data_IF_107813564532
#
_entry.id   IF_107813564532
#
_cell.length_a   1.000
_cell.length_b   1.000
_cell.length_c   1.000
_cell.angle_alpha   90.00
_cell.angle_beta   90.00
_cell.angle_gamma   90.00
#
_symmetry.space_group_name_H-M   'P 1'
#
loop_
_entity.id
_entity.type
_entity.pdbx_description
1 polymer ?
#
# COMPACT_ATOMS: atom_id res chain seq x y z
N UNK A 1 9.13 -6.39 -35.96
CA UNK A 1 8.25 -7.16 -35.07
C UNK A 1 6.97 -6.87 -34.71
N UNK A 2 5.73 -6.86 -35.16
CA UNK A 2 4.73 -6.28 -35.04
C UNK A 2 3.83 -7.19 -33.70
N UNK A 3 4.22 -7.22 -32.53
CA UNK A 3 3.09 -7.25 -31.52
C UNK A 3 1.59 -7.28 -31.79
N UNK A 4 0.92 -8.13 -32.36
CA UNK A 4 -0.40 -8.12 -32.28
C UNK A 4 -0.84 -8.53 -30.66
N UNK A 5 -2.11 -7.09 -30.30
CA UNK A 5 -2.54 -7.51 -29.13
C UNK A 5 -3.64 -8.38 -29.91
N UNK A 6 -3.64 -9.43 -28.59
CA UNK A 6 -4.36 -10.29 -28.23
C UNK A 6 -5.61 -9.49 -28.00
N UNK A 7 -6.73 -8.96 -28.25
CA UNK A 7 -7.72 -8.80 -28.76
C UNK A 7 -8.48 -9.96 -26.86
N UNK A 8 -8.43 -10.25 -26.09
CA UNK A 8 -9.28 -10.38 -25.19
C UNK A 8 -10.33 -9.38 -24.64
N UNK A 9 -12.00 -9.31 -25.07
CA UNK A 9 -13.04 -8.57 -25.16
C UNK A 9 -13.45 -7.92 -23.43
N UNK A 10 -12.15 -6.91 -23.20
CA UNK A 10 -12.75 -6.01 -22.13
C UNK A 10 -14.48 -4.85 -22.22
N UNK A 11 -15.13 -5.83 -22.30
CA UNK A 11 -16.74 -5.43 -21.97
C UNK A 11 -16.53 -3.90 -21.10
N UNK A 12 -16.63 -2.53 -21.95
CA UNK A 12 -16.12 -1.27 -21.51
C UNK A 12 -16.78 -0.95 -19.98
N UNK A 13 -16.41 -0.31 -18.80
CA UNK A 13 -16.49 0.09 -17.42
C UNK A 13 -18.01 0.50 -17.54
N UNK A 14 -18.59 1.63 -18.78
CA UNK A 14 -19.56 2.86 -19.34
C UNK A 14 -21.06 2.01 -19.20
N UNK A 15 -20.85 0.99 -19.76
CA UNK A 15 -22.65 0.26 -19.63
C UNK A 15 -22.85 -0.37 -18.08
N UNK A 16 -21.85 -0.56 -17.54
CA UNK A 16 -22.07 -0.96 -15.98
C UNK A 16 -21.72 0.23 -14.99
N UNK A 17 -21.51 1.31 -15.78
CA UNK A 17 -20.96 2.89 -14.06
C UNK A 17 -22.39 3.70 -14.53
N UNK A 18 -23.09 3.42 -15.45
CA UNK A 18 -23.92 4.75 -15.69
C UNK A 18 -25.33 4.51 -15.18
N UNK A 19 -25.91 2.97 -14.91
CA UNK A 19 -27.40 2.07 -14.00
C UNK A 19 -26.33 2.00 -12.62
N UNK A 20 -24.96 1.81 -12.30
CA UNK A 20 -24.71 2.19 -11.09
C UNK A 20 -24.91 3.69 -10.42
N UNK A 21 -24.12 4.15 -11.00
CA UNK A 21 -24.24 5.71 -10.36
C UNK A 21 -25.70 5.98 -10.65
N UNK A 22 -26.15 6.18 -11.72
CA UNK A 22 -28.08 6.33 -11.24
C UNK A 22 -28.85 5.96 -9.96
N UNK A 23 -28.43 4.91 -10.04
CA UNK A 23 -28.81 4.44 -8.68
C UNK A 23 -27.87 4.51 -6.73
N UNK A 24 -27.27 4.83 -6.99
CA UNK A 24 -26.24 5.23 -6.03
C UNK A 24 -26.88 6.48 -5.85
N UNK A 25 -26.87 7.90 -6.93
CA UNK A 25 -27.55 9.02 -6.83
C UNK A 25 -28.71 9.32 -6.61
N UNK A 26 -29.63 8.30 -7.31
CA UNK A 26 -31.10 8.73 -7.25
C UNK A 26 -31.47 9.24 -8.22
N UNK A 27 -30.78 9.61 -9.23
CA UNK A 27 -31.06 10.42 -10.46
C UNK A 27 -30.13 9.74 -12.19
N UNK A 28 -30.51 10.08 -12.95
CA UNK A 28 -30.25 10.11 -14.26
C UNK A 28 -28.69 10.30 -14.16
N UNK A 29 -27.61 9.66 -14.79
CA UNK A 29 -26.03 10.02 -14.53
C UNK A 29 -25.65 9.87 -16.36
N UNK A 30 -25.10 10.63 -16.42
CA UNK A 30 -23.95 10.47 -17.83
C UNK A 30 -22.64 9.93 -16.86
N UNK A 31 -22.28 9.13 -17.76
CA UNK A 31 -20.73 9.10 -17.48
C UNK A 31 -19.86 9.68 -19.03
N UNK A 32 -18.29 9.94 -18.65
CA UNK A 32 -17.52 10.05 -19.50
C UNK A 32 -15.97 9.91 -18.71
N UNK A 33 -15.10 10.57 -19.98
CA UNK A 33 -13.64 10.34 -19.29
C UNK A 33 -13.07 9.28 -18.69
N UNK A 34 -13.63 7.79 -19.34
CA UNK A 34 -13.40 6.50 -18.72
C UNK A 34 -11.59 6.70 -19.61
N UNK A 35 -11.16 6.34 -18.52
CA UNK A 35 -9.41 6.29 -18.52
C UNK A 35 -8.70 4.87 -17.84
N UNK A 36 -8.30 4.16 -18.36
CA UNK A 36 -7.88 3.03 -17.76
C UNK A 36 -5.86 3.84 -16.69
N UNK A 37 -5.76 3.47 -15.75
CA UNK A 37 -4.58 3.83 -15.38
C UNK A 37 -3.37 2.40 -15.49
N UNK A 38 -2.53 2.95 -16.29
CA UNK A 38 -1.58 1.63 -16.45
C UNK A 38 -0.38 1.76 -15.80
N UNK A 39 -0.06 0.54 -15.01
CA UNK A 39 0.57 0.20 -13.70
C UNK A 39 -0.15 0.10 -12.73
N UNK A 40 0.52 -1.34 -11.75
CA UNK A 40 -0.09 -2.23 -10.68
C UNK A 40 0.00 -3.74 -11.33
N UNK A 41 0.69 -4.45 -11.07
CA UNK A 41 0.76 -5.51 -11.06
C UNK A 41 -0.64 -6.79 -10.98
N UNK A 42 -1.34 -6.70 -10.52
CA UNK A 42 -2.53 -7.32 -9.72
C UNK A 42 -3.87 -6.87 -10.59
N UNK A 43 -4.30 -5.80 -10.83
CA UNK A 43 -5.66 -5.27 -10.64
C UNK A 43 -6.30 -4.09 -11.79
N UNK A 44 -7.07 -3.93 -11.88
CA UNK A 44 -7.99 -3.08 -12.97
C UNK A 44 -8.17 -1.55 -12.24
N UNK A 45 -7.35 -0.58 -12.52
CA UNK A 45 -8.06 1.02 -11.81
C UNK A 45 -8.09 1.42 -13.02
N UNK A 46 -9.60 2.09 -12.97
CA UNK A 46 -10.44 2.97 -14.12
C UNK A 46 -10.80 4.23 -13.22
N UNK A 47 -10.39 5.64 -14.14
CA UNK A 47 -10.95 7.08 -13.39
C UNK A 47 -12.22 7.11 -14.23
N UNK A 48 -13.13 7.85 -14.06
CA UNK A 48 -14.50 8.07 -14.65
C UNK A 48 -14.68 9.10 -13.99
N UNK A 49 -15.43 10.07 -14.59
CA UNK A 49 -16.51 11.44 -14.84
C UNK A 49 -18.17 11.20 -14.63
N UNK A 50 -18.77 10.93 -13.88
CA UNK A 50 -20.22 11.29 -13.66
C UNK A 50 -20.77 12.50 -13.61
N UNK A 51 -21.79 12.55 -14.17
CA UNK A 51 -22.38 13.76 -14.34
C UNK A 51 -24.08 13.28 -14.06
N UNK A 52 -24.95 14.04 -12.82
CA UNK A 52 -26.61 13.85 -12.67
C UNK A 52 -26.81 14.35 -11.51
N UNK A 53 -28.06 15.06 -11.70
CA UNK A 53 -28.78 15.15 -10.43
C UNK A 53 -28.40 16.10 -9.88
N UNK A 54 -27.24 16.97 -10.37
CA UNK A 54 -26.81 18.51 -9.98
C UNK A 54 -25.51 17.88 -9.38
N UNK A 55 -25.17 16.83 -9.84
CA UNK A 55 -23.31 16.67 -8.74
C UNK A 55 -22.92 16.10 -10.26
N UNK A 56 -21.62 16.50 -9.90
CA UNK A 56 -20.73 16.65 -10.96
C UNK A 56 -19.21 16.04 -10.48
N UNK A 57 -18.60 14.92 -10.32
CA UNK A 57 -17.35 14.38 -9.61
C UNK A 57 -17.00 13.56 -10.67
N UNK A 58 -15.47 13.22 -10.00
CA UNK A 58 -14.24 12.34 -11.31
C UNK A 58 -14.33 11.28 -9.90
N UNK A 59 -14.22 10.20 -10.62
CA UNK A 59 -14.33 8.79 -9.48
C UNK A 59 -13.68 7.33 -10.03
N UNK A 60 -13.17 6.87 -9.04
CA UNK A 60 -12.29 5.53 -9.56
C UNK A 60 -12.64 4.61 -8.85
N UNK A 61 -12.98 3.96 -10.06
CA UNK A 61 -12.73 1.93 -10.05
C UNK A 61 -12.01 1.19 -9.84
N UNK A 62 -11.77 0.20 -8.82
CA UNK A 62 -10.74 -0.77 -8.55
C UNK A 62 -11.79 -1.95 -8.47
N UNK A 63 -11.26 -2.73 -9.61
CA UNK A 63 -11.52 -4.51 -9.57
C UNK A 63 -10.59 -5.33 -9.60
N UNK A 64 -11.10 -6.51 -9.20
CA UNK A 64 -9.80 -8.01 -9.23
C UNK A 64 -10.07 -8.18 -11.00
N UNK A 65 -9.20 -8.87 -11.63
CA UNK A 65 -9.33 -9.44 -12.98
C UNK A 65 -10.19 -10.20 -13.07
N UNK A 66 -10.92 -10.65 -14.11
CA UNK A 66 -11.73 -11.63 -14.18
C UNK A 66 -11.62 -12.90 -14.09
N UNK A 67 -10.30 -13.63 -13.95
CA UNK A 67 -9.61 -14.70 -13.51
C UNK A 67 -8.86 -14.95 -11.90
N UNK A 68 -9.26 -14.00 -10.93
CA UNK A 68 -9.11 -13.97 -9.69
C UNK A 68 -10.06 -14.70 -8.96
N UNK A 69 -9.31 -15.60 -7.94
CA UNK A 69 -10.73 -16.30 -6.84
C UNK A 69 -10.67 -16.09 -5.71
N UNK A 70 -9.99 -14.78 -5.58
CA UNK A 70 -9.48 -14.46 -4.30
C UNK A 70 -10.26 -13.43 -3.54
N UNK A 71 -11.34 -13.70 -2.39
CA UNK A 71 -12.70 -12.75 -2.21
C UNK A 71 -12.03 -12.16 -1.18
N UNK A 72 -11.35 -11.95 -0.85
CA UNK A 72 -10.48 -11.39 0.46
C UNK A 72 -9.40 -9.73 0.36
N UNK A 73 -9.39 -9.39 -0.82
CA UNK A 73 -8.43 -8.19 -1.01
C UNK A 73 -9.28 -7.17 -0.98
N UNK A 74 -10.95 -7.12 -1.51
CA UNK A 74 -11.17 -5.67 -2.17
C UNK A 74 -12.39 -5.18 -1.31
N UNK A 75 -12.52 -6.34 -0.26
CA UNK A 75 -13.51 -5.73 1.13
C UNK A 75 -12.78 -4.88 2.07
N UNK A 76 -11.25 -5.64 2.16
CA UNK A 76 -10.55 -5.23 3.44
C UNK A 76 -10.21 -4.30 3.22
N UNK A 77 -9.78 -3.62 2.07
CA UNK A 77 -9.41 -2.65 1.52
C UNK A 77 -10.17 -1.54 1.55
N UNK A 78 -11.51 -1.67 0.93
CA UNK A 78 -12.78 -0.92 0.57
C UNK A 78 -12.83 -0.35 2.52
N UNK A 79 -13.11 -1.30 3.54
CA UNK A 79 -12.91 -1.61 5.04
C UNK A 79 -12.11 -0.69 5.36
N UNK A 80 -10.98 -0.91 5.26
CA UNK A 80 -9.41 0.00 5.54
C UNK A 80 -9.73 1.58 5.66
N UNK A 81 -9.82 2.01 4.21
CA UNK A 81 -10.40 3.35 3.61
C UNK A 81 -11.22 3.91 4.35
N UNK A 82 -12.58 3.33 4.58
CA UNK A 82 -13.49 3.60 5.13
C UNK A 82 -13.70 4.22 6.59
N UNK A 83 -12.34 3.51 7.35
CA UNK A 83 -11.89 3.41 8.61
C UNK A 83 -11.41 4.88 8.61
N UNK A 84 -10.12 4.52 7.92
CA UNK A 84 -9.14 5.95 7.55
C UNK A 84 -10.45 7.23 7.05
N UNK A 85 -10.73 7.04 6.51
CA UNK A 85 -11.71 8.27 5.81
C UNK A 85 -12.76 8.73 7.10
N UNK A 86 -13.32 7.74 7.50
CA UNK A 86 -14.44 8.33 9.06
C UNK A 86 -13.60 8.86 9.94
N UNK A 87 -12.48 8.91 10.43
CA UNK A 87 -11.47 9.05 11.12
C UNK A 87 -10.76 10.60 10.85
N UNK A 88 -11.08 11.41 9.34
CA UNK A 88 -10.70 12.32 8.83
C UNK A 88 -8.85 12.04 8.33
N UNK A 89 -8.89 11.15 8.18
CA UNK A 89 -7.39 10.90 7.80
C UNK A 89 -7.59 11.20 5.76
N UNK A 90 -6.58 11.78 5.34
CA UNK A 90 -6.36 12.27 4.02
C UNK A 90 -6.45 11.15 3.06
N UNK A 91 -7.49 10.18 2.65
CA UNK A 91 -7.65 9.30 1.86
C UNK A 91 -8.81 9.53 0.85
N UNK A 92 -9.14 8.78 -0.07
CA UNK A 92 -10.14 9.23 -1.16
C UNK A 92 -11.52 8.52 -0.41
N UNK A 93 -12.26 9.09 -0.14
CA UNK A 93 -13.81 8.80 -0.30
C UNK A 93 -14.02 7.44 -0.55
N UNK A 94 -14.27 6.32 0.08
CA UNK A 94 -15.20 5.07 -0.29
C UNK A 94 -16.50 5.56 -0.66
N UNK A 95 -17.26 4.61 -2.24
CA UNK A 95 -18.51 5.38 -2.91
C UNK A 95 -19.53 3.70 -2.40
N UNK A 96 -18.18 2.61 -2.88
CA UNK A 96 -19.57 1.74 -3.18
C UNK A 96 -18.72 0.58 -3.30
N UNK A 97 -18.85 -0.69 -2.38
CA UNK A 97 -18.10 -1.93 -2.35
C UNK A 97 -19.27 -2.76 -3.40
N UNK A 98 -18.84 -3.31 -4.23
CA UNK A 98 -19.44 -4.34 -5.17
C UNK A 98 -18.50 -6.07 -4.48
N UNK A 99 -18.98 -6.62 -3.79
CA UNK A 99 -18.42 -8.05 -3.20
C UNK A 99 -18.79 -9.13 -4.30
N UNK A 100 -19.51 -9.37 -4.99
CA UNK A 100 -19.99 -10.21 -6.16
C UNK A 100 -19.47 -9.92 -7.20
N UNK A 101 -19.19 -8.60 -7.38
CA UNK A 101 -19.39 -8.33 -8.68
C UNK A 101 -20.80 -8.09 -9.86
N UNK A 102 -21.92 -7.90 -9.12
CA UNK A 102 -22.97 -7.80 -9.57
C UNK A 102 -22.94 -6.50 -10.40
N UNK A 103 -22.53 -5.76 -9.91
CA UNK A 103 -22.30 -4.39 -10.32
C UNK A 103 -21.14 -3.84 -11.14
N UNK A 104 -20.21 -4.15 -11.24
CA UNK A 104 -18.91 -3.91 -11.43
C UNK A 104 -18.67 -4.99 -12.39
N UNK A 105 -19.01 -6.15 -12.51
CA UNK A 105 -18.60 -7.15 -13.39
C UNK A 105 -17.89 -8.21 -12.37
N UNK A 106 -17.26 -7.69 -11.52
CA UNK A 106 -16.66 -8.62 -10.95
C UNK A 106 -16.14 -7.50 -9.68
N UNK A 107 -15.68 -8.42 -8.70
CA UNK A 107 -15.25 -7.90 -7.58
C UNK A 107 -14.22 -6.50 -7.38
N UNK A 108 -15.32 -5.67 -6.36
CA UNK A 108 -14.45 -4.49 -6.94
C UNK A 108 -14.73 -3.36 -5.68
N UNK A 109 -14.51 -2.34 -5.91
CA UNK A 109 -15.17 -1.32 -5.37
C UNK A 109 -15.01 0.22 -5.83
N UNK A 110 -15.77 1.69 -5.62
CA UNK A 110 -15.71 3.12 -6.42
C UNK A 110 -15.29 4.08 -4.88
N UNK A 111 -14.44 4.87 -5.36
CA UNK A 111 -13.88 5.58 -4.48
C UNK A 111 -13.79 6.95 -5.34
N UNK A 112 -13.79 8.41 -4.50
CA UNK A 112 -13.62 9.51 -5.45
C UNK A 112 -12.08 9.59 -5.75
N UNK A 113 -12.00 10.58 -7.05
CA UNK A 113 -10.36 10.45 -7.65
C UNK A 113 -9.99 11.91 -6.25
N UNK A 114 -8.67 11.45 -6.33
CA UNK A 114 -8.13 12.97 -6.10
C UNK A 114 -7.25 13.60 -6.74
N UNK A 115 -7.79 14.64 -7.20
CA UNK A 115 -7.16 15.10 -8.29
C UNK A 115 -5.92 16.31 -7.97
N UNK A 116 -5.16 16.61 -8.69
CA UNK A 116 -3.88 17.45 -8.51
C UNK A 116 -2.41 16.91 -7.92
N UNK A 117 -2.92 15.76 -7.33
CA UNK A 117 -2.24 14.86 -6.55
C UNK A 117 -0.88 14.30 -7.98
N UNK A 118 -0.12 14.26 -7.42
CA UNK A 118 1.75 13.37 -7.71
C UNK A 118 1.44 12.16 -7.02
N UNK A 119 2.06 11.15 -7.21
CA UNK A 119 3.04 10.35 -6.66
C UNK A 119 4.21 10.37 -6.39
N UNK A 120 5.27 10.03 -5.51
CA UNK A 120 6.45 10.29 -5.53
C UNK A 120 7.11 9.95 -6.68
N UNK A 121 8.06 10.16 -7.42
CA UNK A 121 9.08 9.67 -8.31
C UNK A 121 10.42 8.67 -7.70
N UNK A 122 10.51 7.51 -7.65
CA UNK A 122 11.28 6.97 -7.19
C UNK A 122 13.06 7.07 -7.58
N UNK A 123 13.01 7.81 -8.54
CA UNK A 123 13.73 7.93 -9.71
C UNK A 123 14.30 9.49 -9.67
N UNK A 124 13.66 10.50 -8.40
CA UNK A 124 13.72 12.09 -8.63
C UNK A 124 14.11 12.63 -7.34
N UNK A 125 15.47 12.39 -6.93
CA UNK A 125 16.04 13.31 -5.75
C UNK A 125 15.12 14.34 -5.04
N UNK A 126 14.84 14.71 -4.08
CA UNK A 126 14.81 15.76 -3.62
C UNK A 126 13.11 15.82 -4.11
N UNK A 127 12.52 15.16 -4.68
CA UNK A 127 10.99 15.52 -4.88
C UNK A 127 9.92 16.36 -4.28
N UNK A 128 10.49 16.69 -2.99
CA UNK A 128 9.50 16.95 -2.10
C UNK A 128 10.21 18.50 -1.82
N UNK A 129 11.26 18.97 -2.11
CA UNK A 129 11.42 20.12 -2.24
C UNK A 129 11.78 20.40 -0.88
N UNK A 130 11.40 22.37 -1.13
CA UNK A 130 11.83 23.29 -0.04
C UNK A 130 10.56 22.25 1.16
N UNK A 131 9.75 21.90 0.58
CA UNK A 131 8.40 21.73 1.81
C UNK A 131 8.64 20.40 2.48
N UNK A 132 9.67 19.52 2.36
CA UNK A 132 9.98 17.98 2.44
C UNK A 132 9.91 17.86 4.05
N UNK A 133 10.34 18.97 4.88
CA UNK A 133 10.22 18.68 6.59
C UNK A 133 8.45 18.75 6.61
N UNK A 134 7.15 19.70 6.14
CA UNK A 134 6.34 19.66 6.29
C UNK A 134 5.86 18.83 5.91
N UNK A 135 6.08 18.29 4.84
CA UNK A 135 5.63 16.74 4.21
C UNK A 135 5.56 15.48 5.12
N UNK A 136 6.77 15.25 5.68
CA UNK A 136 6.95 14.88 6.64
C UNK A 136 6.61 14.46 7.86
N UNK A 137 6.15 16.03 8.35
CA UNK A 137 5.59 16.23 9.54
C UNK A 137 4.00 15.66 9.09
N UNK A 138 3.28 15.91 7.96
CA UNK A 138 2.08 15.71 7.61
C UNK A 138 2.06 13.78 7.42
N UNK A 139 2.25 13.36 7.11
CA UNK A 139 3.00 12.22 6.77
C UNK A 139 2.95 11.42 7.80
N UNK A 140 4.13 11.58 9.15
CA UNK A 140 3.78 11.05 10.36
C UNK A 140 2.83 11.63 10.94
N UNK A 141 2.11 12.37 10.96
CA UNK A 141 0.86 12.91 11.69
C UNK A 141 -0.49 12.00 11.24
N UNK A 142 -0.24 11.90 9.97
CA UNK A 142 -1.59 10.67 9.72
C UNK A 142 -1.11 9.67 9.49
N UNK A 143 0.05 9.19 10.08
CA UNK A 143 0.69 7.94 10.28
C UNK A 143 -0.08 7.28 12.01
N UNK A 144 0.39 8.57 12.60
CA UNK A 144 0.16 8.59 13.74
C UNK A 144 -1.71 8.53 14.44
N UNK A 145 -2.24 9.42 13.54
CA UNK A 145 -3.55 9.10 13.67
C UNK A 145 -4.86 7.96 13.02
N UNK A 146 -3.65 7.24 12.32
CA UNK A 146 -4.26 5.76 11.97
C UNK A 146 -3.91 5.17 13.19
N UNK A 147 -3.00 4.51 13.68
CA UNK A 147 -2.34 4.11 15.11
C UNK A 147 -2.95 4.99 16.17
N UNK A 148 -4.07 5.94 15.99
CA UNK A 148 -4.70 6.33 17.29
C UNK A 148 -6.07 5.38 17.19
N UNK A 149 -6.47 4.82 16.21
CA UNK A 149 -8.34 4.23 16.00
C UNK A 149 -7.78 2.67 16.52
N UNK A 150 -8.00 2.58 17.60
CA UNK A 150 -8.98 1.44 18.19
C UNK A 150 -9.74 0.69 17.39
N UNK A 151 -9.12 -0.75 16.99
CA UNK A 151 -9.80 -1.84 16.13
C UNK A 151 -11.40 -1.78 17.16
N UNK A 152 -12.60 -1.68 16.02
CA UNK A 152 -13.39 -1.99 16.81
C UNK A 152 -14.29 -3.43 16.49
N UNK A 153 -15.55 -3.79 16.78
CA UNK A 153 -15.74 -5.25 16.43
C UNK A 153 -16.22 -5.17 14.71
N UNK A 154 -16.27 -4.14 14.37
CA UNK A 154 -17.02 -4.22 12.80
C UNK A 154 -15.10 -4.50 12.31
N UNK A 155 -13.84 -3.44 12.49
CA UNK A 155 -12.66 -3.62 12.65
C UNK A 155 -12.68 -5.00 12.70
N UNK A 156 -12.36 -5.71 13.62
CA UNK A 156 -11.46 -7.27 13.38
C UNK A 156 -12.61 -8.15 13.04
N UNK A 157 -13.79 -7.88 12.63
CA UNK A 157 -14.61 -9.06 11.89
C UNK A 157 -14.20 -8.46 9.67
N UNK A 158 -13.92 -7.05 9.22
CA UNK A 158 -13.66 -7.03 7.99
C UNK A 158 -12.04 -7.16 7.54
N UNK A 159 -11.54 -7.10 8.96
CA UNK A 159 -10.24 -7.14 8.77
C UNK A 159 -9.26 -8.65 9.35
N UNK A 160 -8.39 -8.80 8.45
CA UNK A 160 -7.61 -9.80 9.07
C UNK A 160 -6.60 -9.34 10.36
N UNK A 161 -6.75 -10.36 11.63
CA UNK A 161 -5.53 -10.06 12.39
C UNK A 161 -4.36 -10.94 12.23
N UNK A 162 -3.33 -10.06 12.42
CA UNK A 162 -1.86 -10.53 12.42
C UNK A 162 -0.99 -9.79 13.13
N UNK A 163 -0.61 -10.90 14.59
CA UNK A 163 0.84 -10.43 14.85
C UNK A 163 1.77 -10.75 13.92
N UNK A 164 2.73 -10.31 14.88
CA UNK A 164 4.00 -10.36 14.21
C UNK A 164 4.84 -11.82 13.58
N UNK A 165 4.13 -12.35 14.50
CA UNK A 165 4.67 -14.21 14.51
C UNK A 165 3.65 -14.53 13.32
N UNK A 166 2.56 -14.41 12.63
CA UNK A 166 1.78 -14.08 11.78
C UNK A 166 1.92 -14.00 10.46
N UNK A 167 2.32 -12.38 10.96
CA UNK A 167 3.25 -11.39 9.44
C UNK A 167 4.24 -12.04 8.91
N UNK A 168 5.13 -12.57 10.10
CA UNK A 168 6.06 -13.44 9.60
C UNK A 168 5.84 -14.86 8.98
N UNK A 169 5.16 -15.42 9.10
CA UNK A 169 4.93 -16.63 8.55
C UNK A 169 3.78 -16.51 7.14
N UNK A 170 3.44 -15.55 7.35
CA UNK A 170 2.42 -14.91 5.94
C UNK A 170 3.96 -14.88 4.78
N UNK A 171 4.28 -13.97 5.38
CA UNK A 171 5.43 -13.47 3.94
C UNK A 171 6.67 -14.80 3.68
N UNK A 172 7.08 -16.00 4.90
CA UNK A 172 7.74 -16.96 4.63
C UNK A 172 6.97 -17.87 3.43
N UNK A 173 5.95 -18.27 4.10
CA UNK A 173 5.21 -18.64 2.57
C UNK A 173 4.64 -18.19 1.26
N UNK A 174 4.97 -17.18 1.29
CA UNK A 174 5.51 -16.26 -0.23
C UNK A 174 6.22 -15.98 -0.94
N UNK A 175 7.66 -15.99 -0.06
CA UNK A 175 9.16 -16.76 -0.64
C UNK A 175 8.74 -17.91 -0.55
N UNK A 176 8.39 -18.96 -0.34
CA UNK A 176 8.70 -20.28 -0.75
C UNK A 176 7.87 -20.40 -1.57
N UNK A 177 7.03 -19.89 -2.33
CA UNK A 177 5.75 -19.88 -2.91
C UNK A 177 6.33 -19.63 -4.84
N UNK A 178 7.47 -18.72 -4.23
CA UNK A 178 7.52 -17.76 -5.81
C UNK A 178 9.32 -17.88 -5.52
N UNK A 179 10.10 -18.26 -4.90
CA UNK A 179 11.25 -18.12 -5.38
C UNK A 179 11.97 -18.76 -6.10
N UNK A 180 12.59 -18.55 -6.81
CA UNK A 180 13.62 -19.18 -8.32
C UNK A 180 14.22 -20.38 -8.18
N UNK A 181 14.67 -19.67 -7.03
CA UNK A 181 16.20 -20.50 -6.48
C UNK A 181 16.52 -20.35 -5.19
N UNK A 182 17.38 -20.94 -4.35
CA UNK A 182 18.08 -20.51 -3.04
C UNK A 182 18.16 -18.96 -2.80
N UNK A 183 17.66 -18.78 -1.61
CA UNK A 183 17.15 -17.44 -0.99
C UNK A 183 18.08 -17.22 0.11
N UNK A 184 19.65 -17.53 0.33
CA UNK A 184 20.16 -17.94 1.44
C UNK A 184 19.96 -16.81 2.84
N UNK A 185 20.18 -14.97 1.92
CA UNK A 185 20.04 -14.41 2.60
C UNK A 185 18.42 -14.18 3.57
N UNK A 186 17.30 -14.41 2.73
CA UNK A 186 15.71 -14.62 3.04
C UNK A 186 16.22 -15.78 4.39
N UNK A 187 16.40 -16.83 3.89
CA UNK A 187 16.23 -18.09 4.60
C UNK A 187 17.35 -17.69 6.14
N UNK A 188 18.52 -17.02 6.23
CA UNK A 188 19.04 -16.88 6.97
C UNK A 188 18.48 -15.19 8.13
N UNK A 189 17.63 -14.71 7.50
CA UNK A 189 16.90 -13.74 8.15
C UNK A 189 15.55 -14.00 8.77
N UNK A 190 14.54 -14.98 8.03
CA UNK A 190 13.68 -15.80 8.67
C UNK A 190 13.92 -16.53 9.73
N UNK A 191 15.04 -17.44 9.73
CA UNK A 191 15.62 -17.93 11.15
C UNK A 191 15.94 -17.27 12.53
N UNK A 192 16.53 -16.24 11.74
CA UNK A 192 16.70 -15.17 13.10
C UNK A 192 15.29 -14.69 13.80
N UNK A 193 14.48 -14.01 12.71
CA UNK A 193 13.35 -13.50 13.00
C UNK A 193 12.32 -14.29 13.68
N UNK A 194 12.29 -15.64 12.84
CA UNK A 194 11.68 -16.67 14.12
C UNK A 194 12.27 -16.78 15.32
N UNK A 195 13.12 -16.52 15.32
CA UNK A 195 13.57 -17.14 17.26
C UNK A 195 13.48 -16.23 17.85
N UNK A 196 13.46 -14.44 17.60
CA UNK A 196 13.68 -13.57 18.28
C UNK A 196 12.52 -12.24 18.19
N UNK A 197 11.15 -13.51 18.23
CA UNK A 197 9.84 -12.61 17.95
C UNK A 197 10.05 -11.33 18.85
N UNK A 198 9.63 -10.25 18.93
CA UNK A 198 9.38 -9.09 20.01
C UNK A 198 8.24 -9.42 20.60
N UNK A 199 8.11 -8.81 21.52
CA UNK A 199 6.72 -8.54 22.95
C UNK A 199 5.69 -7.59 21.84
N UNK A 200 4.41 -7.57 21.90
CA UNK A 200 3.87 -6.38 21.64
C UNK A 200 3.97 -4.94 21.55
N UNK A 201 4.53 -4.03 21.31
CA UNK A 201 4.62 -3.07 21.44
C UNK A 201 3.44 -2.14 22.02
N UNK A 202 2.56 -2.51 22.06
CA UNK A 202 1.33 -1.72 22.85
C UNK A 202 0.22 -2.42 22.24
N UNK A 203 -1.12 -2.08 22.54
CA UNK A 203 -2.75 -2.50 21.62
C UNK A 203 -2.37 -2.49 20.97
N UNK A 204 -2.86 -3.28 19.95
CA UNK A 204 -3.41 -3.43 18.43
C UNK A 204 -4.13 -2.39 17.50
N UNK A 205 -3.75 -2.37 16.33
CA UNK A 205 -4.15 -0.52 15.52
C UNK A 205 -4.43 -1.19 14.19
N UNK A 206 -5.32 -0.31 13.56
CA UNK A 206 -5.64 -0.65 12.01
C UNK A 206 -4.02 -0.05 11.50
N UNK A 207 -3.23 -1.38 10.60
CA UNK A 207 -1.80 -0.92 9.82
C UNK A 207 -2.21 -1.15 8.51
N UNK A 208 -1.59 -0.25 7.75
CA UNK A 208 -1.52 0.15 6.51
C UNK A 208 -0.87 -1.05 5.66
N UNK A 209 -0.01 -1.49 6.35
CA UNK A 209 0.87 -2.48 5.63
C UNK A 209 2.04 -2.51 4.53
N UNK A 210 1.60 -1.08 3.55
CA UNK A 210 2.00 -0.81 2.51
C UNK A 210 2.34 0.87 2.87
N UNK A 211 2.78 1.35 4.06
CA UNK A 211 2.55 2.70 4.20
C UNK A 211 4.14 3.67 3.88
N UNK A 212 4.40 3.66 2.32
CA UNK A 212 5.79 4.30 2.33
C UNK A 212 5.67 5.38 0.65
N UNK A 213 6.56 6.08 0.56
CA UNK A 213 6.29 6.91 -0.42
C UNK A 213 5.91 7.04 -2.01
N UNK A 214 6.40 6.08 -2.47
CA UNK A 214 5.22 6.25 -3.64
C UNK A 214 3.48 5.71 -3.14
N UNK A 215 3.19 5.48 -2.23
CA UNK A 215 1.44 5.23 -1.33
C UNK A 215 0.82 7.30 -1.38
N UNK A 216 1.92 8.09 -1.75
CA UNK A 216 1.52 9.37 -1.04
C UNK A 216 1.20 10.33 -2.28
N UNK A 217 0.15 10.77 -2.40
CA UNK A 217 -0.36 11.52 -3.47
C UNK A 217 0.22 13.15 -2.54
N UNK A 218 0.73 13.84 -3.00
CA UNK A 218 1.07 15.32 -2.84
C UNK A 218 0.84 16.17 -4.34
N UNK A 219 0.26 17.43 -3.93
CA UNK A 219 0.04 18.60 -4.83
C UNK A 219 1.09 19.27 -5.42
N UNK A 220 1.36 20.09 -5.82
CA UNK A 220 2.50 21.67 -6.79
C UNK A 220 3.31 21.94 -5.45
N UNK A 221 2.78 22.14 -4.47
CA UNK A 221 3.51 22.66 -3.41
C UNK A 221 3.90 21.33 -2.02
N UNK A 222 3.89 20.20 -2.37
CA UNK A 222 4.21 18.85 -2.01
C UNK A 222 2.98 18.89 -0.34
N UNK A 223 2.23 19.43 -0.02
CA UNK A 223 1.19 18.96 0.84
C UNK A 223 0.55 17.62 0.58
N UNK A 224 0.45 17.13 1.50
CA UNK A 224 0.31 15.71 1.51
C UNK A 224 -1.39 15.44 1.03
N UNK A 225 -1.83 15.02 0.11
CA UNK A 225 -3.14 14.75 -0.14
C UNK A 225 -4.46 13.64 0.12
N UNK A 226 -3.28 12.33 -0.09
CA UNK A 226 -3.93 11.00 0.30
C UNK A 226 -2.99 10.11 0.31
N UNK A 227 -3.00 9.39 1.34
CA UNK A 227 -2.65 7.80 1.14
C UNK A 227 -3.45 7.27 0.80
N UNK A 228 -2.40 5.99 -0.12
CA UNK A 228 -3.47 5.44 -0.86
C UNK A 228 -2.95 3.67 -1.11
N UNK A 229 -3.30 2.68 -1.30
CA UNK A 229 -3.41 1.21 -1.56
C UNK A 229 -3.23 0.87 -0.48
N UNK A 230 -4.18 0.64 0.02
CA UNK A 230 -4.40 -0.66 1.72
C UNK A 230 -4.54 -1.96 1.39
N UNK A 231 -3.97 -2.26 0.04
CA UNK A 231 -4.22 -3.85 0.22
C UNK A 231 -3.77 -4.54 1.01
N UNK A 232 -3.35 -3.92 1.62
CA UNK A 232 -2.53 -5.02 2.94
C UNK A 232 -2.91 -4.25 4.17
N UNK A 233 -3.85 -3.85 4.34
CA UNK A 233 -4.01 -3.43 5.72
C UNK A 233 -4.90 -4.55 6.64
N UNK A 234 -4.70 -4.89 7.68
CA UNK A 234 -4.77 -5.35 8.96
C UNK A 234 -4.63 -5.10 10.37
N UNK A 235 -5.38 -5.74 10.94
CA UNK A 235 -5.00 -5.56 12.62
C UNK A 235 -3.86 -6.04 13.32
N UNK A 236 -2.63 -5.27 13.62
CA UNK A 236 -1.36 -5.58 14.07
C UNK A 236 -1.06 -4.40 15.14
N UNK A 237 0.66 -4.99 14.86
CA UNK A 237 1.01 -3.74 16.04
C UNK A 237 1.79 -2.21 14.98
N UNK A 238 1.82 -1.40 15.12
CA UNK A 238 2.16 -0.09 15.18
C UNK A 238 3.43 0.20 14.38
N UNK A 239 4.08 -0.75 14.88
CA UNK A 239 5.70 -0.92 14.69
C UNK A 239 6.06 -1.60 13.00
N UNK A 240 4.94 -2.06 12.52
CA UNK A 240 5.16 -2.97 11.64
C UNK A 240 5.29 -1.72 10.17
N UNK A 241 4.11 -0.43 10.42
CA UNK A 241 4.10 0.38 9.11
C UNK A 241 5.53 1.82 9.58
N UNK A 242 5.75 1.89 10.56
CA UNK A 242 6.75 2.80 11.37
C UNK A 242 8.12 2.18 10.49
N UNK A 243 8.65 0.81 10.77
CA UNK A 243 9.42 0.31 10.17
C UNK A 243 9.49 0.05 8.30
N UNK A 244 8.30 -0.23 8.00
CA UNK A 244 8.22 -0.07 6.86
C UNK A 244 8.52 1.28 6.13
N UNK A 245 7.55 2.18 6.72
CA UNK A 245 8.04 3.65 6.27
C UNK A 245 9.38 4.05 6.45
N UNK A 246 10.05 3.87 7.47
CA UNK A 246 11.42 4.33 7.91
C UNK A 246 12.78 3.51 7.10
N UNK A 247 12.30 2.52 6.22
CA UNK A 247 13.12 1.74 5.78
C UNK A 247 13.40 2.86 4.61
N UNK A 248 15.50 2.72 4.41
CA UNK A 248 15.87 3.86 3.42
C UNK A 248 15.91 3.35 2.28
N UNK A 249 14.94 2.02 1.84
CA UNK A 249 14.75 1.96 0.25
C UNK A 249 13.50 3.33 -0.37
N UNK A 250 12.95 3.96 0.99
CA UNK A 250 11.74 5.18 0.63
C UNK A 250 12.04 5.81 1.10
N UNK A 251 13.62 6.35 0.90
CA UNK A 251 14.45 7.57 0.94
C UNK A 251 15.05 8.74 -0.10
N UNK A 252 14.59 7.78 -1.35
CA UNK A 252 14.49 8.89 -2.55
C UNK A 252 16.18 9.40 -2.76
N UNK A 253 16.63 8.30 -2.49
CA UNK A 253 18.44 8.81 -2.52
C UNK A 253 18.78 9.85 -1.34
N UNK A 254 18.17 10.13 -0.75
CA UNK A 254 18.47 11.15 0.40
C UNK A 254 18.93 10.41 1.64
N UNK A 255 20.06 10.39 1.98
CA UNK A 255 20.40 9.48 2.98
C UNK A 255 20.50 10.50 4.13
N UNK A 256 19.78 9.82 5.61
CA UNK A 256 19.28 10.32 6.70
C UNK A 256 17.98 10.84 6.74
N UNK A 257 17.51 11.03 5.47
CA UNK A 257 15.68 11.71 5.41
C UNK A 257 14.78 10.07 5.29
N UNK A 258 13.95 10.43 6.28
CA UNK A 258 13.26 8.82 6.30
C UNK A 258 11.73 9.21 4.99
N UNK A 259 11.64 8.28 4.40
CA UNK A 259 10.72 8.37 2.97
C UNK A 259 10.94 9.89 1.86
N UNK A 260 12.55 10.31 2.36
CA UNK A 260 12.79 11.48 1.20
C UNK A 260 12.41 12.74 2.20
N UNK A 261 11.83 12.54 3.25
CA UNK A 261 10.85 13.96 3.81
C UNK A 261 11.69 14.66 4.88
N UNK A 262 11.94 13.98 6.08
CA UNK A 262 12.51 14.49 7.24
C UNK A 262 13.13 13.53 8.24
N UNK A 263 14.16 13.82 9.21
CA UNK A 263 14.70 13.05 10.02
C UNK A 263 13.76 12.26 10.85
N UNK A 264 14.58 11.04 11.37
CA UNK A 264 13.97 9.87 11.72
C UNK A 264 13.57 10.28 13.31
N UNK A 265 13.87 11.94 14.18
CA UNK A 265 13.86 11.88 15.38
C UNK A 265 12.39 12.65 14.94
N UNK A 266 12.13 13.58 14.23
CA UNK A 266 11.04 14.51 13.82
C UNK A 266 9.49 13.56 13.20
N UNK A 267 10.19 12.58 12.57
CA UNK A 267 9.13 11.27 12.10
C UNK A 267 8.54 11.11 13.10
N UNK A 268 9.49 10.38 14.04
CA UNK A 268 8.97 9.35 15.74
C UNK A 268 7.99 10.91 16.53
N UNK A 269 8.61 11.44 16.45
CA UNK A 269 8.04 12.74 17.29
C UNK A 269 6.47 13.02 17.15
N UNK A 270 6.50 13.84 15.43
CA UNK A 270 5.12 13.85 15.25
C UNK A 270 4.04 12.18 14.85
N UNK A 271 4.66 11.21 14.99
CA UNK A 271 3.83 10.04 14.81
C UNK A 271 3.68 10.25 16.70
N UNK A 272 4.59 9.70 17.42
CA UNK A 272 3.78 9.64 18.69
C UNK A 272 3.28 10.91 19.38
N UNK A 273 2.88 12.26 18.49
CA UNK A 273 2.20 13.37 19.70
C UNK A 273 0.44 13.14 18.68
N UNK A 274 0.51 12.75 17.46
CA UNK A 274 -0.58 12.25 16.69
C UNK A 274 -1.39 10.79 17.65
N UNK A 275 -0.52 9.77 17.15
CA UNK A 275 -0.69 8.58 18.05
C UNK A 275 -1.29 8.63 19.18
N UNK A 276 -0.73 9.42 20.48
CA UNK A 276 -0.79 9.21 21.95
C UNK A 276 -0.02 7.88 22.23
N UNK A 277 0.76 7.60 21.09
CA UNK A 277 1.61 6.26 21.83
C UNK A 277 3.63 7.08 21.91
N UNK A 278 4.06 5.66 22.71
CA UNK A 278 5.67 6.12 22.29
C UNK A 278 5.97 4.88 21.84
N UNK A 279 7.32 5.52 20.67
CA UNK A 279 7.93 4.78 20.10
C UNK A 279 8.96 3.49 21.63
N UNK A 280 9.00 2.54 20.59
CA UNK A 280 9.61 1.55 21.94
C UNK A 280 10.50 1.03 21.09
N UNK A 281 12.53 1.40 21.46
CA UNK A 281 13.18 0.65 21.24
C UNK A 281 13.85 -0.76 21.07
N UNK A 282 12.71 -1.54 22.12
CA UNK A 282 12.50 -2.93 22.01
C UNK A 282 11.74 -3.05 21.10
N UNK A 283 12.84 -4.55 20.59
CA UNK A 283 12.24 -5.25 19.49
C UNK A 283 12.29 -4.20 18.28
N UNK A 284 12.56 -3.02 18.11
CA UNK A 284 12.82 -2.54 16.56
C UNK A 284 13.84 -2.85 15.48
N UNK A 285 14.44 -3.69 16.38
CA UNK A 285 16.08 -4.21 15.20
C UNK A 285 15.10 -5.59 14.78
N UNK A 286 13.97 -5.85 15.11
CA UNK A 286 13.46 -7.09 14.45
C UNK A 286 12.39 -6.49 13.57
N UNK A 287 11.62 -5.53 14.20
CA UNK A 287 11.21 -4.80 13.24
C UNK A 287 11.48 -4.54 11.88
N UNK A 288 12.77 -3.49 11.98
CA UNK A 288 13.73 -3.43 10.78
C UNK A 288 13.70 -4.50 9.97
N UNK A 289 14.15 -5.66 10.32
CA UNK A 289 14.83 -6.87 9.77
C UNK A 289 13.59 -7.71 9.31
N UNK A 290 12.35 -7.51 9.78
CA UNK A 290 11.22 -7.88 9.11
C UNK A 290 10.72 -7.22 7.96
N UNK A 291 10.84 -5.42 8.38
CA UNK A 291 10.25 -4.73 6.67
C UNK A 291 11.25 -4.98 5.48
N UNK A 292 12.46 -5.46 5.84
CA UNK A 292 13.37 -5.92 4.89
C UNK A 292 13.00 -6.97 4.38
N UNK A 293 12.18 -8.29 5.54
CA UNK A 293 12.16 -9.42 5.15
C UNK A 293 10.85 -9.23 4.13
N UNK A 294 9.94 -8.47 4.42
CA UNK A 294 8.51 -8.59 3.66
C UNK A 294 8.90 -8.05 2.80
N UNK A 295 9.89 -6.81 2.24
CA UNK A 295 10.38 -6.39 0.71
C UNK A 295 10.87 -7.22 -0.12
N UNK A 296 11.98 -8.43 0.71
CA UNK A 296 12.21 -9.36 0.10
C UNK A 296 11.31 -10.66 -0.56
N UNK A 297 10.20 -10.97 0.57
CA UNK A 297 8.96 -11.21 -0.16
C UNK A 297 8.24 -10.69 -1.34
N UNK A 298 8.17 -9.20 -1.60
CA UNK A 298 7.55 -8.63 -2.43
C UNK A 298 8.35 -8.46 -3.94
N UNK A 299 9.48 -8.51 -3.78
CA UNK A 299 10.61 -8.48 -4.79
C UNK A 299 10.56 -9.72 -5.60
N UNK A 300 10.80 -10.76 -4.47
CA UNK A 300 10.78 -12.25 -5.13
C UNK A 300 9.52 -12.71 -6.13
N UNK A 301 8.46 -11.84 -5.85
CA UNK A 301 7.25 -12.12 -5.76
C UNK A 301 7.11 -11.67 -7.66
N UNK A 302 7.72 -10.49 -7.23
CA UNK A 302 7.91 -9.83 -8.70
C UNK A 302 8.68 -10.48 -9.92
N UNK A 303 9.90 -10.99 -9.35
CA UNK A 303 11.14 -11.35 -9.97
C UNK A 303 10.36 -13.00 -10.89
N UNK A 304 9.51 -13.65 -9.78
CA UNK A 304 8.82 -14.80 -10.51
C UNK A 304 7.84 -14.47 -11.68
N UNK A 305 7.25 -13.21 -11.00
CA UNK A 305 5.88 -13.05 -12.43
C UNK A 305 6.89 -12.28 -13.70
N UNK A 306 7.90 -11.78 -13.64
CA UNK A 306 8.13 -11.32 -14.82
C UNK A 306 8.98 -12.90 -15.56
N UNK A 307 9.84 -13.42 -14.63
CA UNK A 307 10.68 -14.61 -14.99
C UNK A 307 9.27 -15.62 -15.83
N UNK A 308 8.28 -15.49 -15.61
CA UNK A 308 7.16 -16.35 -16.47
C UNK A 308 6.60 -15.41 -16.74
N UNK A 309 6.65 -14.42 -17.64
CA UNK A 309 5.86 -13.64 -18.14
C UNK A 309 4.85 -13.58 -18.21
N UNK A 310 4.72 -13.60 -17.12
CA UNK A 310 3.15 -13.14 -16.70
C UNK A 310 2.86 -11.54 -16.75
N UNK A 311 3.76 -10.74 -16.50
CA UNK A 311 3.95 -9.27 -16.98
C UNK A 311 4.82 -8.86 -17.55
N UNK A 312 4.63 -7.42 -18.45
CA UNK A 312 5.82 -6.97 -19.03
C UNK A 312 5.94 -5.49 -18.24
N UNK A 313 5.48 -5.16 -17.50
CA UNK A 313 5.62 -3.57 -16.66
C UNK A 313 7.42 -3.75 -16.19
N UNK A 314 7.29 -2.36 -16.69
CA UNK A 314 9.05 -1.81 -16.19
C UNK A 314 9.01 -1.74 -14.85
N UNK A 315 7.87 -1.62 -14.05
CA UNK A 315 7.95 -1.62 -12.97
C UNK A 315 8.06 -2.86 -12.27
N UNK A 316 7.30 -3.77 -12.43
CA UNK A 316 8.16 -4.99 -11.70
C UNK A 316 9.28 -5.41 -12.19
N UNK A 317 9.47 -5.07 -13.39
CA UNK A 317 10.77 -5.79 -13.90
C UNK A 317 12.07 -4.85 -12.75
N UNK A 318 12.09 -4.00 -12.41
CA UNK A 318 12.66 -2.66 -11.99
C UNK A 318 12.24 -3.00 -9.90
N UNK A 319 11.18 -3.45 -9.70
CA UNK A 319 11.44 -3.97 -8.18
C UNK A 319 12.33 -5.78 -8.19
N UNK A 320 12.12 -6.63 -9.36
CA UNK A 320 13.08 -7.61 -9.33
C UNK A 320 14.35 -7.61 -9.11
N UNK A 321 15.31 -5.95 -10.04
CA UNK A 321 16.36 -5.67 -9.75
C UNK A 321 17.05 -5.32 -8.69
N UNK A 322 16.39 -4.03 -8.52
CA UNK A 322 17.11 -2.86 -7.99
C UNK A 322 16.38 -3.12 -6.28
N UNK A 323 15.01 -2.97 -5.48
CA UNK A 323 15.05 -3.46 -4.08
C UNK A 323 15.82 -4.41 -3.93
N UNK A 324 14.97 -5.47 -5.11
CA UNK A 324 15.61 -7.25 -4.86
C UNK A 324 17.09 -7.40 -4.06
N UNK A 325 17.97 -6.27 -4.90
CA UNK A 325 19.48 -6.13 -4.55
C UNK A 325 19.67 -5.54 -3.04
N UNK A 326 18.65 -4.30 -3.08
CA UNK A 326 19.19 -3.37 -1.72
C UNK A 326 19.03 -4.12 -0.49
N UNK A 327 17.78 -4.51 -0.61
CA UNK A 327 17.60 -5.51 0.50
C UNK A 327 17.82 -6.74 0.91
N UNK A 328 18.67 -7.54 0.37
CA UNK A 328 18.95 -8.64 0.28
C UNK A 328 20.57 -8.04 0.74
N UNK A 329 21.08 -6.67 0.48
CA UNK A 329 22.54 -6.18 1.18
C UNK A 329 22.06 -5.34 2.49
N UNK A 330 20.94 -5.23 2.85
CA UNK A 330 20.36 -4.40 4.29
C UNK A 330 19.70 -5.68 4.90
N UNK A 331 19.59 -6.70 4.91
CA UNK A 331 19.17 -7.53 5.52
C UNK A 331 20.42 -8.87 6.01
N UNK A 332 21.86 -8.51 5.30
CA UNK A 332 22.84 -8.66 5.86
C UNK A 332 23.71 -7.80 6.45
N UNK A 333 23.44 -6.84 6.58
CA UNK A 333 23.71 -5.39 7.59
C UNK A 333 23.14 -5.74 9.00
N UNK A 334 22.02 -5.55 8.89
CA UNK A 334 21.22 -5.98 10.26
C UNK A 334 21.14 -6.75 10.87
N UNK A 335 21.63 -8.43 9.89
CA UNK A 335 22.06 -9.79 10.25
C UNK A 335 23.29 -9.43 11.21
N UNK A 336 23.94 -8.57 10.69
CA UNK A 336 25.40 -8.67 11.32
C UNK A 336 25.49 -7.52 12.73
N UNK A 337 24.77 -6.57 12.76
CA UNK A 337 24.38 -5.44 13.47
C UNK A 337 23.46 -5.92 14.85
N UNK A 338 22.46 -7.45 14.84
CA UNK A 338 21.65 -7.61 15.57
C UNK A 338 22.28 -8.76 16.05
N UNK A 339 23.55 -9.30 15.82
CA UNK A 339 24.26 -10.85 16.48
C UNK A 339 25.35 -10.07 17.19
N UNK A 340 25.99 -8.85 17.06
CA UNK A 340 26.82 -8.26 17.51
C UNK A 340 26.46 -7.42 19.18
#
# INVERSE_FOLDING_TARGET
MRLRASASCSTLPEALLAPLMSRLWGADVAIDGIDRFHGGAARETFRFHAEGGGRSEWLVMRRDPAASLIDTSRAVEFHAIGRAHAAGLPVPRPVHLDRDGSDLGSPGFVMTEISGGRACNPFEPGAYGANAAETGSALFTALGRLHALEPDAADRTALPFMDAGARLAHWKAEIDRHRLRPEPVADAAWRWLAANIPPPSGPDVLVHGDFRSGNFLVDAENRLLAVLDWEMAHVGDAMEDLAWVMDPLWGHQMPGLVAGTCSAGDALAAWEQASGRRFSPEGWGWWQLFSVYQGLAIWITSAFEVAMGKTADPTMIFASLYPYRFHNWRAVELLKELRA
#
